data_IF_666915472316
#
_entry.id   IF_666915472316
#
_cell.length_a   1.000
_cell.length_b   1.000
_cell.length_c   1.000
_cell.angle_alpha   90.00
_cell.angle_beta   90.00
_cell.angle_gamma   90.00
#
_symmetry.space_group_name_H-M   'P 1'
#
loop_
_entity.id
_entity.type
_entity.pdbx_description
1 polymer ?
#
# COMPACT_ATOMS: atom_id res chain seq x y z
N UNK A 1 14.71 -39.13 -14.83
CA UNK A 1 13.76 -37.98 -15.34
C UNK A 1 14.65 -37.22 -13.93
N UNK A 2 15.22 -35.91 -15.14
CA UNK A 2 15.42 -34.86 -15.10
C UNK A 2 14.65 -33.98 -14.07
N UNK A 3 14.64 -33.44 -12.91
CA UNK A 3 13.90 -32.44 -12.38
C UNK A 3 13.40 -31.71 -13.42
N UNK A 4 12.67 -30.71 -13.60
CA UNK A 4 12.03 -29.91 -14.52
C UNK A 4 12.82 -28.74 -13.75
N UNK A 5 13.62 -28.22 -14.67
CA UNK A 5 14.40 -26.98 -14.45
C UNK A 5 13.54 -26.16 -13.60
N UNK A 6 13.90 -24.94 -12.97
CA UNK A 6 13.28 -23.99 -11.94
C UNK A 6 12.94 -23.07 -13.34
N UNK A 7 12.05 -22.55 -13.84
CA UNK A 7 11.36 -21.14 -14.89
C UNK A 7 11.94 -20.50 -14.04
N UNK A 8 12.90 -19.68 -14.89
CA UNK A 8 13.50 -18.43 -14.32
C UNK A 8 12.51 -17.11 -15.03
N UNK A 9 12.14 -16.52 -14.12
CA UNK A 9 11.72 -15.16 -14.43
C UNK A 9 12.28 -14.05 -14.10
N UNK A 10 11.85 -12.80 -15.22
CA UNK A 10 12.44 -11.71 -15.13
C UNK A 10 12.49 -10.46 -13.72
N UNK A 11 11.53 -10.88 -13.04
CA UNK A 11 11.66 -10.24 -11.65
C UNK A 11 11.68 -11.45 -10.69
N UNK A 12 12.16 -11.33 -9.72
CA UNK A 12 11.73 -11.88 -8.15
C UNK A 12 11.44 -10.56 -7.54
N UNK A 13 10.61 -10.33 -7.00
CA UNK A 13 9.78 -9.65 -6.10
C UNK A 13 9.68 -9.90 -4.62
N UNK A 14 10.17 -9.23 -3.63
CA UNK A 14 9.79 -9.93 -2.60
C UNK A 14 9.25 -8.87 -1.59
N UNK A 15 8.22 -9.53 -0.92
CA UNK A 15 6.74 -8.60 -0.47
C UNK A 15 5.84 -8.29 -1.77
N UNK A 16 4.60 -9.30 -1.53
CA UNK A 16 3.64 -9.21 -1.98
C UNK A 16 2.58 -8.21 -1.35
N UNK A 17 2.67 -6.80 -0.77
CA UNK A 17 2.00 -5.98 -0.18
C UNK A 17 1.33 -4.82 -1.29
N UNK A 18 0.63 -4.01 -1.18
CA UNK A 18 0.37 -3.02 -1.74
C UNK A 18 1.65 -2.37 -2.99
N UNK A 19 2.95 -2.47 -2.82
CA UNK A 19 3.65 -1.94 -3.38
C UNK A 19 4.08 -3.05 -4.63
N UNK A 20 4.65 -3.86 -3.77
CA UNK A 20 5.16 -5.18 -4.69
C UNK A 20 4.06 -5.84 -5.43
N UNK A 21 2.85 -5.79 -5.58
CA UNK A 21 2.04 -6.39 -5.72
C UNK A 21 1.49 -5.48 -7.31
N UNK A 22 1.55 -3.89 -6.98
CA UNK A 22 1.27 -3.21 -8.13
C UNK A 22 2.93 -3.58 -9.16
N UNK A 23 3.47 -3.67 -8.62
CA UNK A 23 4.77 -3.19 -9.17
C UNK A 23 4.78 -5.07 -10.07
N UNK A 24 4.59 -5.86 -9.74
CA UNK A 24 4.23 -6.98 -10.51
C UNK A 24 2.96 -6.77 -11.64
N UNK A 25 2.39 -6.53 -11.41
CA UNK A 25 1.03 -6.17 -12.33
C UNK A 25 1.47 -5.33 -13.46
N UNK A 26 2.29 -3.95 -12.92
CA UNK A 26 2.48 -3.08 -13.79
C UNK A 26 3.84 -3.49 -14.87
N UNK A 27 5.10 -4.14 -14.24
CA UNK A 27 5.68 -5.72 -14.95
C UNK A 27 5.01 -6.18 -16.28
N UNK A 28 4.13 -7.02 -15.95
CA UNK A 28 2.77 -7.89 -16.63
C UNK A 28 2.53 -7.33 -17.39
N UNK A 29 2.10 -6.14 -17.69
CA UNK A 29 1.31 -5.28 -18.52
C UNK A 29 2.54 -4.73 -19.60
N UNK A 30 3.48 -4.72 -18.78
CA UNK A 30 5.18 -4.53 -20.20
C UNK A 30 5.65 -5.98 -20.70
N UNK A 31 4.78 -7.54 -20.59
CA UNK A 31 5.69 -8.35 -20.63
C UNK A 31 6.42 -9.12 -20.08
N UNK A 32 6.86 -8.71 -18.87
CA UNK A 32 7.97 -9.40 -18.18
C UNK A 32 7.08 -9.97 -17.37
N UNK A 33 7.93 -11.29 -16.85
CA UNK A 33 7.18 -12.24 -15.77
C UNK A 33 7.95 -11.79 -14.16
N UNK A 34 7.14 -12.21 -13.14
CA UNK A 34 7.78 -12.56 -12.10
C UNK A 34 7.50 -13.42 -11.14
N UNK A 35 7.94 -13.77 -10.07
CA UNK A 35 7.65 -14.24 -8.77
C UNK A 35 7.74 -13.08 -7.60
N UNK A 36 6.51 -13.20 -7.25
CA UNK A 36 6.00 -12.46 -6.27
C UNK A 36 6.32 -13.39 -4.97
N UNK A 37 6.87 -13.07 -3.90
CA UNK A 37 7.23 -14.29 -2.43
C UNK A 37 6.32 -13.03 -1.34
N UNK A 38 5.48 -13.16 -0.69
CA UNK A 38 5.25 -12.81 0.85
C UNK A 38 4.59 -14.09 1.66
N UNK A 39 5.15 -13.44 3.12
CA UNK A 39 5.07 -13.52 4.23
C UNK A 39 3.73 -13.75 5.00
N UNK A 40 2.87 -12.79 4.14
CA UNK A 40 1.77 -13.02 4.84
C UNK A 40 0.82 -13.65 4.17
N UNK A 41 -0.09 -14.32 4.90
CA UNK A 41 -1.70 -14.73 4.57
C UNK A 41 -2.83 -13.83 3.74
N UNK A 42 -2.69 -14.42 2.07
CA UNK A 42 -3.68 -13.28 1.53
C UNK A 42 -4.58 -13.75 2.25
N UNK A 43 -5.22 -14.09 2.69
CA UNK A 43 -6.91 -14.58 3.34
C UNK A 43 -7.29 -13.91 4.56
N UNK A 44 -6.20 -13.92 5.30
CA UNK A 44 -5.83 -13.02 6.85
C UNK A 44 -6.04 -11.62 5.75
N UNK A 45 -5.08 -11.14 5.05
CA UNK A 45 -5.14 -9.49 4.72
C UNK A 45 -6.26 -9.11 4.12
N UNK A 46 -7.27 -9.74 3.68
CA UNK A 46 -8.19 -9.94 2.63
C UNK A 46 -9.80 -9.79 3.84
N UNK A 47 -9.77 -10.62 4.95
CA UNK A 47 -10.75 -11.22 5.45
C UNK A 47 -11.82 -9.76 6.15
N UNK A 48 -12.91 -10.26 6.36
CA UNK A 48 -14.07 -9.05 6.60
C UNK A 48 -13.28 -8.25 7.63
N UNK A 49 -14.22 -6.97 7.47
CA UNK A 49 -13.81 -6.39 8.74
C UNK A 49 -12.95 -4.87 8.48
N UNK A 50 -12.48 -4.06 9.04
CA UNK A 50 -11.79 -2.93 8.66
C UNK A 50 -10.51 -2.41 9.77
N UNK A 51 -9.67 -3.08 9.27
CA UNK A 51 -8.08 -3.32 9.88
C UNK A 51 -7.86 -1.96 10.21
N UNK A 52 -8.28 -0.67 10.04
CA UNK A 52 -8.06 0.10 11.03
C UNK A 52 -7.12 1.13 9.86
N UNK A 53 -6.76 0.54 8.95
CA UNK A 53 -6.18 1.34 7.50
C UNK A 53 -6.72 1.94 6.77
N UNK A 54 -6.38 3.31 6.49
CA UNK A 54 -7.16 3.49 5.11
C UNK A 54 -5.60 4.19 4.31
N UNK A 55 -5.66 4.02 2.71
CA UNK A 55 -4.46 4.96 2.06
C UNK A 55 -5.25 5.85 1.00
N UNK A 56 -4.29 7.47 1.54
CA UNK A 56 -4.40 7.91 0.04
C UNK A 56 -3.65 7.69 -0.97
N UNK A 57 -4.44 7.52 -2.37
CA UNK A 57 -4.22 7.33 -3.34
C UNK A 57 -4.07 8.71 -4.12
N UNK A 58 -2.89 9.32 -4.59
CA UNK A 58 -2.96 10.70 -5.11
C UNK A 58 -3.07 10.50 -6.24
N UNK A 59 -3.41 11.76 -6.99
CA UNK A 59 -3.91 11.00 -8.62
C UNK A 59 -2.77 10.72 -9.88
N UNK A 60 -1.25 11.01 -9.30
CA UNK A 60 -0.46 10.31 -9.66
C UNK A 60 -0.30 9.15 -9.75
N UNK A 61 -0.77 7.88 -8.29
CA UNK A 61 -0.57 6.90 -8.16
C UNK A 61 -1.93 6.07 -9.26
N UNK A 62 -3.58 6.85 -8.51
CA UNK A 62 -4.67 6.54 -9.81
C UNK A 62 -4.07 6.72 -11.04
N UNK A 63 -3.35 7.35 -11.93
CA UNK A 63 -2.92 7.37 -13.32
C UNK A 63 -2.48 5.83 -13.17
N UNK A 64 -1.53 5.97 -12.53
CA UNK A 64 -1.53 4.38 -13.02
C UNK A 64 -1.90 3.44 -12.86
N UNK A 65 -2.50 3.34 -11.94
CA UNK A 65 -3.63 2.10 -10.98
C UNK A 65 -4.62 2.07 -13.13
N UNK A 66 -4.78 3.29 -13.27
CA UNK A 66 -5.89 3.31 -14.37
C UNK A 66 -4.62 2.44 -15.84
N UNK A 67 -3.59 2.94 -16.37
CA UNK A 67 -2.87 2.36 -16.91
C UNK A 67 -2.64 1.02 -16.84
N UNK A 68 -2.30 0.49 -15.80
CA UNK A 68 -2.19 -0.80 -15.66
C UNK A 68 -4.14 -1.77 -15.20
N UNK A 69 -4.96 -1.13 -15.52
CA UNK A 69 -6.02 -1.67 -15.60
C UNK A 69 -6.68 -2.11 -14.09
N UNK A 70 -6.26 -1.41 -13.22
CA UNK A 70 -6.99 -1.98 -11.79
C UNK A 70 -7.67 -1.34 -11.28
N UNK A 71 -7.96 0.53 -12.00
CA UNK A 71 -8.73 1.57 -11.49
C UNK A 71 -10.37 1.11 -11.36
N UNK A 72 -10.57 0.37 -12.45
CA UNK A 72 -12.22 0.03 -12.66
C UNK A 72 -12.63 -0.59 -11.00
N UNK A 73 -11.80 -1.49 -10.90
CA UNK A 73 -12.27 -2.47 -9.79
C UNK A 73 -11.68 -1.64 -8.43
N UNK A 74 -11.29 -0.68 -8.51
CA UNK A 74 -11.51 0.42 -7.37
C UNK A 74 -12.18 1.62 -7.23
N UNK A 75 -12.53 1.98 -8.25
CA UNK A 75 -13.81 3.08 -7.86
C UNK A 75 -14.60 3.28 -7.48
N UNK A 76 -15.68 1.76 -7.00
CA UNK A 76 -16.76 2.01 -6.37
C UNK A 76 -16.32 2.24 -4.93
N UNK A 77 -15.48 2.26 -4.35
CA UNK A 77 -14.38 1.66 -2.90
C UNK A 77 -13.53 3.11 -2.94
N UNK A 78 -13.39 4.00 -3.59
CA UNK A 78 -12.90 5.44 -3.37
C UNK A 78 -13.51 6.32 -2.96
N UNK A 79 -13.27 6.70 -1.98
CA UNK A 79 -13.53 8.35 -0.87
C UNK A 79 -12.88 9.25 -1.97
N UNK A 80 -13.54 10.28 -2.65
CA UNK A 80 -12.42 11.45 -3.36
C UNK A 80 -11.79 12.52 -2.47
N UNK A 81 -10.62 12.80 -2.66
CA UNK A 81 -10.27 14.32 -2.12
C UNK A 81 -10.65 15.55 -2.68
N UNK A 82 -11.36 16.04 -2.42
CA UNK A 82 -11.23 16.98 -3.71
C UNK A 82 -10.76 18.60 -2.88
N UNK A 83 -10.75 18.57 -2.08
CA UNK A 83 -9.58 19.99 -1.08
C UNK A 83 -9.13 18.84 0.17
N UNK A 84 -7.57 19.82 0.72
CA UNK A 84 -6.67 19.62 1.83
C UNK A 84 -7.21 20.80 2.57
N UNK A 85 -7.33 21.01 3.46
CA UNK A 85 -7.68 22.04 5.04
C UNK A 85 -6.56 21.93 5.54
N UNK A 86 -5.97 22.91 5.69
CA UNK A 86 -4.73 22.92 6.77
C UNK A 86 -4.49 24.04 7.73
N UNK A 87 -4.49 23.94 8.92
CA UNK A 87 -4.66 24.65 10.44
C UNK A 87 -3.98 24.58 11.19
N UNK A 88 -3.33 25.56 11.83
CA UNK A 88 -2.28 26.00 13.54
C UNK A 88 -3.50 25.69 14.10
N UNK A 89 -3.93 24.21 14.95
CA UNK A 89 -4.90 24.47 16.15
C UNK A 89 -6.50 24.62 15.34
N UNK A 90 -6.98 25.62 16.48
CA UNK A 90 -8.37 26.46 16.18
C UNK A 90 -8.18 27.59 15.90
N UNK A 91 -6.59 28.16 15.44
CA UNK A 91 -6.44 29.59 15.73
C UNK A 91 -6.83 29.99 14.46
N UNK A 92 -7.52 31.35 13.45
CA UNK A 92 -8.24 32.04 12.56
C UNK A 92 -6.98 31.46 11.79
N UNK A 93 -7.18 31.06 10.31
CA UNK A 93 -6.75 31.08 9.13
C UNK A 93 -6.46 29.85 8.59
N UNK A 94 -6.65 29.41 7.69
CA UNK A 94 -6.53 28.16 7.13
C UNK A 94 -5.83 28.19 5.69
N UNK A 95 -4.78 27.15 5.25
CA UNK A 95 -4.58 27.12 4.22
C UNK A 95 -5.42 25.75 3.18
N UNK A 96 -5.63 26.06 2.27
CA UNK A 96 -6.60 25.44 1.69
C UNK A 96 -6.09 24.85 0.25
N UNK A 97 -5.77 23.78 0.16
CA UNK A 97 -5.28 23.31 -1.11
C UNK A 97 -6.24 22.31 -2.17
N UNK A 98 -6.63 22.76 -3.23
CA UNK A 98 -7.47 22.15 -3.84
C UNK A 98 -6.86 21.90 -5.51
N UNK A 99 -7.31 20.87 -5.94
CA UNK A 99 -6.78 20.58 -7.58
C UNK A 99 -6.79 21.32 -8.62
N UNK A 100 -6.01 21.26 -9.12
CA UNK A 100 -5.86 21.83 -10.27
C UNK A 100 -7.09 21.83 -11.61
N UNK A 101 -7.72 22.15 -12.29
CA UNK A 101 -9.15 22.60 -12.80
C UNK A 101 -8.87 21.46 -13.58
N UNK A 102 -8.07 20.87 -14.16
CA UNK A 102 -7.87 19.59 -15.20
C UNK A 102 -7.51 18.12 -14.23
N UNK A 103 -7.40 18.35 -13.14
CA UNK A 103 -7.36 17.10 -12.12
C UNK A 103 -8.25 16.31 -12.01
N UNK A 104 -9.24 16.96 -11.42
CA UNK A 104 -10.32 16.40 -10.79
C UNK A 104 -10.24 16.37 -9.15
N UNK A 105 -9.61 15.52 -8.40
CA UNK A 105 -9.61 15.83 -7.18
C UNK A 105 -8.31 15.48 -7.24
N UNK A 106 -7.79 15.51 -5.73
CA UNK A 106 -6.11 15.95 -5.03
C UNK A 106 -6.10 14.27 -4.93
N UNK A 107 -6.53 13.32 -5.12
CA UNK A 107 -6.65 11.92 -4.75
C UNK A 107 -8.04 11.23 -4.29
N UNK A 108 -7.44 9.99 -3.69
CA UNK A 108 -8.70 9.00 -3.39
C UNK A 108 -8.61 8.47 -2.02
N UNK A 109 -9.41 8.52 -1.19
CA UNK A 109 -9.02 7.48 0.44
C UNK A 109 -9.50 6.18 -0.14
N UNK A 110 -8.96 5.05 0.30
CA UNK A 110 -9.37 3.41 0.28
C UNK A 110 -9.23 2.91 1.49
N UNK A 111 -9.98 2.08 2.14
CA UNK A 111 -9.60 0.88 3.14
C UNK A 111 -8.86 0.29 2.48
N UNK A 112 -7.13 0.07 3.01
CA UNK A 112 -6.63 -0.97 2.81
C UNK A 112 -6.72 -2.35 2.31
N UNK A 113 -7.97 -2.99 2.83
CA UNK A 113 -8.85 -4.06 2.13
C UNK A 113 -8.58 -3.62 0.97
N UNK A 114 -9.54 -3.03 0.78
CA UNK A 114 -10.24 -2.90 -0.89
C UNK A 114 -8.78 -2.72 -1.77
N UNK A 115 -8.10 -2.22 -1.63
CA UNK A 115 -6.71 -2.51 -2.50
C UNK A 115 -6.27 -3.11 -2.74
N UNK A 116 -5.93 -4.05 -1.74
CA UNK A 116 -5.22 -5.61 -1.55
C UNK A 116 -6.61 -6.33 -2.44
N UNK A 117 -7.57 -6.41 -1.95
CA UNK A 117 -8.54 -7.56 -3.16
C UNK A 117 -8.10 -7.00 -4.36
N UNK A 118 -8.90 -5.85 -4.71
CA UNK A 118 -8.71 -5.34 -6.23
C UNK A 118 -7.08 -5.84 -6.92
N UNK A 119 -5.81 -5.80 -6.08
CA UNK A 119 -4.71 -6.09 -6.77
C UNK A 119 -4.41 -7.25 -6.57
N UNK A 120 -4.90 -8.25 -5.29
CA UNK A 120 -4.66 -10.01 -5.72
C UNK A 120 -5.66 -10.71 -6.61
N UNK A 121 -6.68 -9.79 -6.81
CA UNK A 121 -7.47 -10.32 -7.72
C UNK A 121 -6.77 -10.47 -9.67
N UNK A 122 -6.37 -9.03 -9.42
CA UNK A 122 -5.79 -8.93 -10.64
C UNK A 122 -4.36 -9.98 -10.97
N UNK A 123 -3.84 -9.64 -10.12
CA UNK A 123 -2.39 -10.68 -10.06
C UNK A 123 -2.53 -12.15 -10.17
N UNK A 124 -3.69 -12.93 -9.74
CA UNK A 124 -4.36 -14.11 -10.07
C UNK A 124 -4.70 -14.26 -10.79
N UNK A 125 -5.41 -13.30 -11.90
CA UNK A 125 -5.56 -13.29 -13.77
C UNK A 125 -4.45 -13.27 -14.42
N UNK A 126 -3.38 -13.15 -13.56
CA UNK A 126 -2.12 -12.50 -14.65
C UNK A 126 -1.16 -14.03 -14.89
N UNK A 127 -1.05 -14.15 -16.07
CA UNK A 127 -0.48 -15.41 -16.17
C UNK A 127 1.30 -15.18 -16.10
N UNK A 128 1.74 -14.05 -16.11
CA UNK A 128 3.17 -14.04 -15.70
C UNK A 128 3.30 -13.54 -14.55
N UNK A 129 2.41 -13.50 -13.61
CA UNK A 129 3.04 -13.70 -12.13
C UNK A 129 2.63 -15.09 -11.61
N UNK A 130 3.69 -15.40 -10.66
CA UNK A 130 3.89 -16.66 -10.20
C UNK A 130 4.05 -16.18 -8.51
N UNK A 131 2.29 -16.40 -7.99
CA UNK A 131 2.64 -15.75 -6.29
C UNK A 131 2.59 -16.51 -5.52
N UNK A 132 3.66 -16.47 -4.62
CA UNK A 132 4.02 -17.49 -3.66
C UNK A 132 3.92 -16.93 -2.10
N UNK A 133 2.42 -17.09 -1.89
CA UNK A 133 2.31 -16.48 -0.10
C UNK A 133 1.56 -18.37 0.69
N UNK A 134 1.17 -18.06 1.91
CA UNK A 134 2.39 -17.01 2.98
C UNK A 134 3.85 -18.44 2.82
N UNK A 135 4.37 -17.81 2.55
CA UNK A 135 5.72 -18.37 2.65
C UNK A 135 7.06 -17.35 2.97
N UNK A 136 7.83 -17.15 3.86
CA UNK A 136 9.35 -16.94 4.08
C UNK A 136 10.37 -17.41 2.70
N UNK A 137 11.05 -16.31 2.59
CA UNK A 137 12.62 -16.75 2.36
C UNK A 137 13.76 -16.93 3.12
N UNK A 138 14.00 -18.08 2.65
CA UNK A 138 15.13 -18.83 3.70
C UNK A 138 17.08 -17.52 3.85
N UNK A 139 17.11 -18.09 2.04
CA UNK A 139 18.13 -17.68 1.76
C UNK A 139 18.06 -16.90 0.26
N UNK A 140 18.90 -15.78 0.35
CA UNK A 140 19.13 -15.24 -1.06
C UNK A 140 20.63 -15.26 -1.63
N UNK A 141 20.61 -15.84 -2.89
CA UNK A 141 21.83 -15.64 -3.58
C UNK A 141 22.06 -14.68 -4.68
N UNK A 142 22.78 -13.67 -5.00
CA UNK A 142 22.97 -13.06 -5.78
C UNK A 142 24.26 -13.75 -7.22
N UNK A 143 24.57 -13.58 -8.30
CA UNK A 143 25.00 -13.91 -9.26
C UNK A 143 25.41 -13.00 -10.05
N UNK A 144 26.59 -13.47 -11.10
CA UNK A 144 26.78 -12.61 -12.44
C UNK A 144 25.68 -12.40 -13.39
N UNK A 145 24.40 -13.86 -13.36
CA UNK A 145 23.98 -13.94 -14.32
C UNK A 145 22.42 -13.92 -13.89
N UNK A 146 22.08 -13.63 -12.67
CA UNK A 146 21.03 -13.43 -11.99
C UNK A 146 20.82 -13.74 -10.55
N UNK A 147 19.65 -13.82 -9.98
CA UNK A 147 19.17 -14.21 -8.49
C UNK A 147 19.10 -15.40 -8.11
N UNK A 148 18.75 -15.87 -7.12
CA UNK A 148 17.92 -16.92 -6.80
C UNK A 148 17.46 -16.78 -5.20
N UNK A 149 16.62 -17.51 -4.96
CA UNK A 149 16.12 -17.59 -3.26
C UNK A 149 15.49 -19.11 -3.55
N UNK A 150 16.34 -19.54 -1.82
CA UNK A 150 15.43 -20.48 -1.21
C UNK A 150 14.20 -20.19 -0.84
N UNK A 151 13.14 -20.94 -0.35
CA UNK A 151 12.25 -20.37 0.18
C UNK A 151 11.98 -21.43 1.53
N UNK A 152 11.36 -21.34 2.41
CA UNK A 152 11.25 -21.95 3.79
C UNK A 152 10.62 -23.59 3.50
N UNK A 153 10.12 -23.83 2.38
CA UNK A 153 9.70 -24.71 2.28
C UNK A 153 10.19 -25.67 1.44
N UNK A 154 11.98 -25.47 0.90
CA UNK A 154 12.44 -25.73 0.12
C UNK A 154 12.71 -25.34 -0.90
N UNK A 155 11.62 -24.86 -1.74
CA UNK A 155 11.56 -24.64 -3.49
C UNK A 155 12.91 -23.44 -3.66
N UNK A 156 13.29 -23.43 -4.77
CA UNK A 156 14.03 -22.54 -5.50
C UNK A 156 13.58 -21.85 -6.09
N UNK A 157 13.51 -20.58 -6.38
CA UNK A 157 13.13 -19.28 -7.44
C UNK A 157 14.29 -18.30 -8.05
N UNK A 158 14.05 -18.35 -9.01
CA UNK A 158 15.18 -17.85 -9.88
C UNK A 158 14.80 -16.44 -10.86
N UNK A 159 15.48 -15.76 -11.04
CA UNK A 159 15.19 -14.35 -11.80
C UNK A 159 16.17 -13.76 -12.06
N UNK A 160 16.20 -12.72 -13.09
CA UNK A 160 17.53 -11.83 -13.86
C UNK A 160 17.69 -10.68 -12.34
N UNK A 161 16.30 -10.50 -12.36
CA UNK A 161 16.47 -8.99 -11.34
C UNK A 161 15.57 -9.11 -9.75
N UNK A 162 16.70 -8.97 -8.73
CA UNK A 162 15.44 -9.11 -7.52
C UNK A 162 15.27 -7.49 -6.84
N UNK A 163 13.70 -7.30 -6.55
CA UNK A 163 13.41 -6.11 -6.33
C UNK A 163 12.67 -5.97 -4.37
N UNK A 164 13.32 -5.88 -3.77
CA UNK A 164 12.97 -6.01 -2.11
C UNK A 164 12.13 -4.68 -2.28
N UNK A 165 10.56 -5.30 -1.70
CA UNK A 165 8.98 -4.65 -1.97
C UNK A 165 8.40 -4.75 -0.13
N UNK A 166 9.65 -5.40 0.89
CA UNK A 166 9.06 -5.84 2.02
C UNK A 166 9.20 -4.75 3.38
N UNK A 167 8.63 -3.50 2.88
CA UNK A 167 8.29 -2.28 3.60
C UNK A 167 9.46 -1.79 4.40
N UNK A 168 9.22 -1.39 5.45
CA UNK A 168 9.76 -0.65 6.25
C UNK A 168 11.08 -1.46 6.75
N UNK A 169 11.25 -3.14 7.28
CA UNK A 169 11.79 -3.71 8.00
C UNK A 169 12.27 -4.89 7.07
N UNK A 170 12.45 -4.14 6.01
CA UNK A 170 13.44 -4.93 5.00
C UNK A 170 14.42 -5.79 5.20
N UNK A 171 14.11 -6.95 5.46
CA UNK A 171 15.62 -7.89 5.57
C UNK A 171 17.06 -7.94 4.52
N UNK A 172 16.18 -7.77 3.00
CA UNK A 172 17.05 -7.75 2.01
C UNK A 172 17.86 -6.44 1.74
N UNK A 173 17.37 -5.50 2.50
CA UNK A 173 17.69 -3.81 2.62
C UNK A 173 18.79 -4.01 3.61
N UNK A 174 19.24 -4.80 4.82
CA UNK A 174 19.70 -5.05 5.75
C UNK A 174 20.86 -5.85 5.76
N UNK A 175 20.64 -7.10 5.09
CA UNK A 175 21.30 -7.84 4.52
C UNK A 175 22.78 -7.69 3.46
N UNK A 176 22.18 -6.29 2.48
CA UNK A 176 22.70 -5.54 1.70
C UNK A 176 23.47 -4.47 2.28
N UNK A 177 23.37 -4.36 3.85
CA UNK A 177 24.39 -3.23 4.49
C UNK A 177 24.03 -1.67 3.84
N UNK A 178 23.11 -1.47 3.37
CA UNK A 178 21.91 -0.42 3.28
C UNK A 178 21.77 0.51 4.42
N UNK A 179 22.93 1.25 4.93
CA UNK A 179 21.98 2.38 5.81
C UNK A 179 21.21 2.72 6.19
N UNK A 180 19.93 2.95 7.01
CA UNK A 180 19.40 4.03 6.87
C UNK A 180 19.14 5.11 8.41
N UNK A 181 19.45 6.17 7.96
CA UNK A 181 19.57 7.40 8.77
C UNK A 181 16.93 7.11 9.80
N UNK A 182 17.79 6.90 11.21
CA UNK A 182 16.69 6.71 11.87
C UNK A 182 16.62 7.72 13.12
N UNK A 183 15.08 8.37 13.17
CA UNK A 183 14.94 9.11 14.25
C UNK A 183 13.42 8.45 14.91
N UNK A 184 13.40 8.60 16.28
CA UNK A 184 12.23 8.62 17.37
C UNK A 184 11.80 9.98 17.20
N UNK A 185 10.93 10.14 17.13
CA UNK A 185 10.30 11.35 17.88
C UNK A 185 9.47 11.18 19.20
N UNK A 186 9.35 10.37 19.74
CA UNK A 186 8.50 9.88 20.77
C UNK A 186 7.29 10.27 20.96
N UNK A 187 6.69 9.81 19.37
CA UNK A 187 5.08 10.07 19.47
C UNK A 187 4.71 8.79 18.94
N UNK A 188 3.28 8.72 18.81
CA UNK A 188 2.50 7.61 18.45
C UNK A 188 1.42 7.93 17.89
N UNK A 189 0.84 7.77 16.58
CA UNK A 189 -0.63 7.30 15.85
C UNK A 189 -1.36 6.87 16.27
N UNK A 190 -2.20 7.47 16.69
CA UNK A 190 -3.84 6.27 16.88
C UNK A 190 -4.69 7.15 15.72
N UNK A 191 -4.73 5.37 15.13
CA UNK A 191 -5.87 5.12 13.81
C UNK A 191 -6.45 4.69 14.27
N UNK A 192 -8.38 5.12 13.66
CA UNK A 192 -9.31 5.08 14.14
C UNK A 192 -10.37 4.79 13.07
N UNK A 193 -11.15 4.37 12.49
CA UNK A 193 -12.63 4.75 11.49
C UNK A 193 -13.78 4.84 12.75
N UNK A 194 -14.17 6.69 12.37
CA UNK A 194 -15.35 7.28 12.82
C UNK A 194 -16.37 7.49 11.74
N UNK A 195 -17.62 7.00 12.47
CA UNK A 195 -18.57 7.54 11.80
C UNK A 195 -19.22 8.84 12.56
N UNK A 196 -20.24 9.74 11.35
CA UNK A 196 -20.21 11.12 12.41
C UNK A 196 -21.62 11.57 11.64
N UNK A 197 -22.01 12.57 11.55
CA UNK A 197 -23.93 13.09 11.45
C UNK A 197 -23.69 14.14 10.48
N UNK A 198 -22.47 14.45 10.29
CA UNK A 198 -22.00 15.98 9.42
C UNK A 198 -21.77 15.39 8.24
N UNK A 199 -21.67 15.81 7.16
CA UNK A 199 -21.23 15.10 6.08
C UNK A 199 -19.52 15.94 5.51
N UNK A 200 -18.62 14.92 5.37
CA UNK A 200 -17.12 15.16 5.32
C UNK A 200 -16.32 16.28 4.30
N UNK A 201 -17.93 16.24 3.10
CA UNK A 201 -17.91 17.33 1.80
C UNK A 201 -16.29 17.08 1.27
N UNK A 202 -15.87 15.83 1.11
CA UNK A 202 -14.97 15.36 0.29
C UNK A 202 -13.35 15.93 0.82
N UNK A 203 -13.56 16.78 2.04
CA UNK A 203 -12.05 17.84 2.74
C UNK A 203 -11.38 16.46 3.59
N UNK A 204 -9.79 17.11 3.11
CA UNK A 204 -9.23 15.74 4.04
C UNK A 204 -8.45 17.45 5.51
N UNK A 205 -8.98 16.83 6.28
CA UNK A 205 -8.33 17.78 7.29
C UNK A 205 -7.14 17.74 8.14
N UNK A 206 -5.82 18.77 8.06
CA UNK A 206 -4.97 18.56 8.62
C UNK A 206 -4.96 19.17 9.82
N UNK A 207 -4.71 19.12 11.25
CA UNK A 207 -4.83 20.30 11.93
C UNK A 207 -3.38 19.77 12.50
N UNK A 208 -2.70 20.79 12.94
CA UNK A 208 -1.51 21.07 13.72
C UNK A 208 -1.35 21.48 15.16
N UNK A 209 -1.53 20.16 16.25
CA UNK A 209 -1.50 20.44 17.60
C UNK A 209 -0.10 20.49 18.13
N UNK A 210 0.24 21.38 19.20
CA UNK A 210 1.61 20.83 19.77
C UNK A 210 2.06 20.18 20.06
N UNK A 211 0.96 18.31 20.32
CA UNK A 211 1.37 17.31 21.12
C UNK A 211 1.28 16.64 19.18
N UNK A 212 1.00 17.13 18.41
CA UNK A 212 1.68 16.10 16.84
C UNK A 212 0.20 16.48 15.97
N UNK A 213 0.26 15.98 14.89
CA UNK A 213 -0.76 16.68 13.29
C UNK A 213 -1.65 15.46 14.20
N UNK A 214 -2.86 16.01 13.47
CA UNK A 214 -4.28 15.35 13.63
C UNK A 214 -5.14 15.56 12.20
N UNK A 215 -5.04 14.24 11.44
CA UNK A 215 -5.72 14.30 10.06
C UNK A 215 -7.12 13.70 10.16
N UNK A 216 -8.26 14.29 9.71
CA UNK A 216 -9.47 13.53 9.70
C UNK A 216 -9.60 13.36 8.13
N UNK A 217 -9.67 11.94 7.38
CA UNK A 217 -9.59 11.94 6.37
C UNK A 217 -11.33 11.39 5.69
N UNK A 218 -11.58 12.00 4.30
CA UNK A 218 -12.87 11.38 3.73
C UNK A 218 -13.10 10.08 3.70
N UNK A 219 -14.08 9.05 3.92
CA UNK A 219 -14.20 7.85 3.87
C UNK A 219 -15.15 7.74 2.83
N UNK A 220 -15.41 6.48 2.07
CA UNK A 220 -16.39 6.07 1.59
C UNK A 220 -18.11 6.02 2.53
N UNK A 221 -19.07 6.72 2.28
CA UNK A 221 -20.55 6.54 3.07
C UNK A 221 -20.48 5.05 3.59
N UNK A 222 -20.97 4.88 4.70
CA UNK A 222 -21.98 3.80 4.79
C UNK A 222 -22.81 3.60 3.88
N UNK A 223 -23.47 2.23 3.87
CA UNK A 223 -24.39 1.61 3.31
C UNK A 223 -25.78 2.20 3.74
N UNK A 224 -26.08 2.19 5.47
CA UNK A 224 -26.71 2.82 6.16
C UNK A 224 -27.00 4.40 5.81
N UNK A 225 -26.23 4.95 5.17
CA UNK A 225 -26.13 6.47 4.68
C UNK A 225 -24.74 7.36 5.90
N UNK A 226 -23.82 6.88 6.75
CA UNK A 226 -23.61 7.07 7.55
C UNK A 226 -22.36 7.67 7.18
N UNK A 227 -22.03 9.12 7.21
CA UNK A 227 -20.86 9.65 7.09
C UNK A 227 -19.32 8.81 7.64
N UNK A 228 -18.61 8.94 6.88
CA UNK A 228 -17.31 7.70 7.64
C UNK A 228 -16.07 8.40 7.58
N UNK A 229 -14.96 8.56 8.19
CA UNK A 229 -13.32 8.77 8.33
C UNK A 229 -12.76 8.32 8.79
N UNK A 230 -11.35 8.44 8.27
CA UNK A 230 -10.66 7.84 9.58
C UNK A 230 -9.42 8.70 9.47
N UNK A 231 -9.53 8.50 10.87
CA UNK A 231 -8.78 9.54 11.63
C UNK A 231 -7.06 8.93 12.01
N UNK A 232 -6.26 10.26 11.50
CA UNK A 232 -5.00 10.02 12.49
C UNK A 232 -4.18 10.92 13.24
N UNK A 233 -4.32 10.83 14.49
CA UNK A 233 -4.10 11.31 15.50
C UNK A 233 -2.82 11.29 16.27
N UNK A 234 -1.92 11.92 15.99
CA UNK A 234 -0.39 12.02 16.58
C UNK A 234 -0.33 12.31 17.90
N UNK A 235 0.11 11.83 18.76
CA UNK A 235 -0.03 11.93 20.00
C UNK A 235 1.32 11.37 20.93
N UNK A 236 2.14 12.57 22.20
CA UNK A 236 2.99 12.15 22.52
C UNK A 236 3.06 10.53 22.98
N UNK A 237 4.35 9.55 23.02
CA UNK A 237 3.76 8.29 23.37
C UNK A 237 3.29 7.71 24.94
N UNK A 238 3.59 9.00 26.28
CA UNK A 238 3.30 8.97 27.13
C UNK A 238 1.84 9.25 27.56
N UNK A 239 1.09 10.04 26.16
CA UNK A 239 -0.31 10.27 26.21
C UNK A 239 -1.15 8.94 25.11
N UNK A 240 -0.54 7.88 24.56
CA UNK A 240 -1.33 7.37 23.62
C UNK A 240 -1.62 5.92 24.35
#
# INVERSE_FOLDING_TARGET
>A
MSDPQPQKHDLLIIGGGLVGMTLAIAAARKGFSSHVVDRADPDSLTAEGFDGRASAISTASWNLFTNIGIADALEPYGSPIDSIAVSDQMKPGRLDFTPEPHDGTLGRMFANRQLRLALFEAAAQEPLISWHAPVNVASRERGEFGVSVTLEDGRKLEADLMVGAEGRFSPSREEEGLKMAKWDYGHRAIIVGLTHTKPHDNVAWEIFYPAGPFALLPMLDGEDGTHRSSLVWTVDEKDA
#
